data_IF_540971533521
#
_entry.id   IF_540971533521
#
_cell.length_a   1.000
_cell.length_b   1.000
_cell.length_c   1.000
_cell.angle_alpha   90.00
_cell.angle_beta   90.00
_cell.angle_gamma   90.00
#
_symmetry.space_group_name_H-M   'P 1'
#
loop_
_entity.id
_entity.type
_entity.pdbx_description
1 polymer ?
#
# COMPACT_ATOMS: atom_id res chain seq x y z
N UNK A 1 13.07 15.34 15.62
CA UNK A 1 12.49 16.58 16.33
C UNK A 1 11.60 17.65 14.99
N UNK A 2 11.55 18.03 14.25
CA UNK A 2 10.53 18.16 13.21
C UNK A 2 9.35 17.56 13.32
N UNK A 3 9.16 16.24 12.74
CA UNK A 3 8.08 15.68 12.79
C UNK A 3 7.32 15.18 14.19
N UNK A 4 7.98 15.03 14.99
CA UNK A 4 7.37 15.22 16.65
C UNK A 4 6.65 16.40 16.72
N UNK A 5 7.27 17.72 16.58
CA UNK A 5 7.07 18.99 16.81
C UNK A 5 5.62 19.20 15.76
N UNK A 6 5.01 18.81 14.70
CA UNK A 6 4.38 19.05 13.67
C UNK A 6 3.40 18.35 14.15
N UNK A 7 3.49 16.99 14.84
CA UNK A 7 2.79 15.75 14.97
C UNK A 7 1.65 15.97 16.23
N UNK A 8 2.73 16.89 17.15
CA UNK A 8 1.79 17.22 18.31
C UNK A 8 0.89 18.80 17.91
N UNK A 9 1.00 19.22 17.09
CA UNK A 9 0.39 20.73 16.78
C UNK A 9 -1.19 20.42 16.20
N UNK A 10 -1.01 19.56 14.86
CA UNK A 10 -1.47 19.21 13.56
C UNK A 10 -2.07 17.68 13.18
N UNK A 11 -2.05 16.81 14.17
CA UNK A 11 -1.91 15.63 13.65
C UNK A 11 -3.47 14.87 14.63
N UNK A 12 -3.93 14.16 13.27
CA UNK A 12 -5.69 13.45 14.13
C UNK A 12 -4.90 11.94 14.09
N UNK A 13 -5.09 11.56 15.42
CA UNK A 13 -5.22 10.20 15.49
C UNK A 13 -6.62 9.15 15.10
N UNK A 14 -6.63 8.41 13.96
CA UNK A 14 -7.54 7.46 13.45
C UNK A 14 -7.27 6.44 13.88
N UNK A 15 -8.18 5.01 13.59
CA UNK A 15 -7.89 3.57 13.67
C UNK A 15 -7.79 3.67 12.39
N UNK A 16 -6.98 2.10 12.35
CA UNK A 16 -6.85 1.21 10.93
C UNK A 16 -7.54 0.57 10.36
N UNK A 17 -8.61 0.24 11.57
CA UNK A 17 -9.68 -0.41 11.43
C UNK A 17 -9.51 -1.59 11.55
N UNK A 18 -10.48 -2.86 11.41
CA UNK A 18 -10.20 -4.30 11.64
C UNK A 18 -10.35 -5.16 10.35
N UNK A 19 -9.94 -6.19 10.41
CA UNK A 19 -8.62 -6.30 11.17
C UNK A 19 -7.55 -5.30 10.64
N UNK A 20 -6.54 -5.09 11.15
CA UNK A 20 -5.62 -4.19 11.21
C UNK A 20 -4.23 -4.60 10.84
N UNK A 21 -4.40 -5.83 10.32
CA UNK A 21 -3.10 -6.36 9.29
C UNK A 21 -2.53 -5.02 8.17
N UNK A 22 -1.32 -5.37 8.15
CA UNK A 22 -0.74 -4.90 6.79
C UNK A 22 -1.83 -4.80 5.69
N UNK A 23 -1.84 -5.91 5.30
CA UNK A 23 -2.74 -6.35 4.14
C UNK A 23 -4.07 -5.80 4.06
N UNK A 24 -5.01 -5.77 5.04
CA UNK A 24 -6.25 -5.28 4.98
C UNK A 24 -6.23 -3.42 5.54
N UNK A 25 -5.28 -2.89 5.92
CA UNK A 25 -5.25 -1.63 6.52
C UNK A 25 -4.52 -0.94 4.66
N UNK A 26 -3.54 -1.41 4.52
CA UNK A 26 -3.26 -0.57 3.01
C UNK A 26 -4.28 -0.80 1.73
N UNK A 27 -4.76 -1.68 1.85
CA UNK A 27 -6.02 -2.27 0.72
C UNK A 27 -7.45 -1.06 1.01
N UNK A 28 -7.37 -0.87 2.43
CA UNK A 28 -8.50 0.17 2.98
C UNK A 28 -8.04 1.51 2.55
N UNK A 29 -7.34 1.84 2.98
CA UNK A 29 -6.36 2.80 2.65
C UNK A 29 -6.19 3.53 1.06
N UNK A 30 -6.09 2.40 0.54
CA UNK A 30 -5.86 2.71 -1.04
C UNK A 30 -6.98 2.44 -1.96
N UNK A 31 -8.00 2.20 -1.48
CA UNK A 31 -9.29 1.91 -2.15
C UNK A 31 -10.32 2.77 -1.36
N UNK A 32 -10.20 3.00 -0.33
CA UNK A 32 -11.48 3.58 0.44
C UNK A 32 -12.54 3.12 0.61
N UNK A 33 -12.49 1.50 0.62
CA UNK A 33 -13.49 0.93 1.35
C UNK A 33 -13.26 -0.47 2.36
N UNK A 34 -14.11 -0.61 2.69
CA UNK A 34 -13.73 -1.88 3.88
C UNK A 34 -13.61 -3.08 3.89
N UNK A 35 -13.01 -3.84 4.07
CA UNK A 35 -12.27 -5.13 4.05
C UNK A 35 -13.69 -6.16 3.60
N UNK A 36 -14.40 -6.40 3.95
CA UNK A 36 -15.37 -7.07 3.22
C UNK A 36 -15.95 -6.26 1.61
N UNK A 37 -15.88 -5.25 1.27
CA UNK A 37 -15.86 -4.83 -0.27
C UNK A 37 -14.32 -4.82 -0.88
N UNK A 38 -13.28 -4.67 -0.68
CA UNK A 38 -12.03 -4.70 -1.57
C UNK A 38 -11.60 -6.29 -1.27
N UNK A 39 -11.86 -7.12 -0.28
CA UNK A 39 -11.88 -8.78 -0.37
C UNK A 39 -10.55 -9.27 0.41
N UNK A 40 -9.65 -8.33 0.58
CA UNK A 40 -8.28 -8.52 1.91
C UNK A 40 -8.27 -8.26 3.01
N UNK A 41 -9.56 -9.76 3.70
CA UNK A 41 -9.69 -9.62 4.69
C UNK A 41 -8.50 -9.85 5.50
N UNK A 42 -7.23 -10.27 5.75
CA UNK A 42 -6.35 -10.36 6.11
C UNK A 42 -4.76 -11.18 5.21
N UNK A 43 -4.00 -11.40 6.21
CA UNK A 43 -2.58 -11.93 5.70
C UNK A 43 -3.18 -13.59 4.64
N UNK A 44 -4.04 -14.28 5.21
CA UNK A 44 -4.24 -15.58 4.86
C UNK A 44 -5.35 -15.64 4.84
N UNK A 45 -5.94 -16.16 3.52
CA UNK A 45 -7.35 -16.54 3.37
C UNK A 45 -7.32 -17.42 2.41
N UNK A 46 -8.62 -18.68 2.39
CA UNK A 46 -8.97 -19.70 1.75
C UNK A 46 -9.26 -19.01 0.73
N UNK A 47 -9.04 -19.22 -1.02
CA UNK A 47 -10.13 -19.23 -1.87
C UNK A 47 -10.81 -20.08 -1.96
N UNK A 48 -12.02 -19.67 -2.18
CA UNK A 48 -13.55 -20.12 -1.87
C UNK A 48 -13.65 -21.27 -3.67
N UNK A 49 -12.91 -20.56 -4.79
CA UNK A 49 -13.21 -21.21 -6.10
C UNK A 49 -12.12 -22.92 -5.58
N UNK A 50 -10.72 -22.58 -5.18
CA UNK A 50 -9.90 -23.53 -5.25
C UNK A 50 -9.41 -24.66 -3.66
N UNK A 51 -9.75 -23.53 -2.90
CA UNK A 51 -9.77 -24.37 -1.62
C UNK A 51 -8.14 -24.09 -0.74
N UNK A 52 -7.34 -23.37 -1.77
CA UNK A 52 -6.39 -23.22 -1.28
C UNK A 52 -5.74 -22.01 -0.36
N UNK A 53 -4.69 -22.11 0.67
CA UNK A 53 -4.42 -20.86 1.50
C UNK A 53 -3.75 -20.26 0.18
N UNK A 54 -4.16 -18.76 0.57
CA UNK A 54 -3.46 -17.47 -0.10
C UNK A 54 -2.63 -16.50 0.58
N UNK A 55 -1.52 -16.53 0.78
CA UNK A 55 -0.97 -15.26 1.85
C UNK A 55 -0.76 -14.07 0.80
N UNK A 56 -1.85 -13.16 1.42
CA UNK A 56 -1.79 -11.76 0.26
C UNK A 56 -0.58 -10.82 0.25
N UNK A 57 0.27 -11.23 0.58
CA UNK A 57 2.05 -10.60 0.96
C UNK A 57 2.59 -11.55 0.22
N UNK A 58 2.09 -12.57 -0.06
CA UNK A 58 3.34 -13.64 -0.36
C UNK A 58 3.29 -14.67 -1.80
N UNK A 59 2.11 -15.13 -1.28
CA UNK A 59 1.60 -16.03 -2.51
C UNK A 59 0.22 -15.81 -3.38
N UNK A 60 0.01 -14.79 -4.37
CA UNK A 60 -0.11 -14.26 -5.12
C UNK A 60 -0.47 -15.43 -6.52
N UNK A 61 0.55 -15.69 -7.05
CA UNK A 61 1.02 -16.49 -8.00
C UNK A 61 1.04 -17.72 -8.13
N UNK A 62 0.96 -18.78 -8.72
CA UNK A 62 0.20 -18.98 -9.48
C UNK A 62 -1.52 -18.78 -9.55
N UNK A 63 -2.02 -18.90 -8.27
CA UNK A 63 -3.56 -19.60 -8.09
C UNK A 63 -4.53 -17.87 -8.17
N UNK A 64 -3.92 -16.74 -8.08
CA UNK A 64 -5.11 -15.58 -8.37
C UNK A 64 -4.56 -14.38 -9.13
N UNK A 65 -5.44 -13.90 -9.69
CA UNK A 65 -4.97 -13.20 -10.26
C UNK A 65 -5.67 -11.67 -9.31
N UNK A 66 -4.49 -10.89 -8.67
CA UNK A 66 -4.45 -9.86 -8.21
C UNK A 66 -6.03 -8.68 -8.37
N UNK A 67 -6.27 -8.39 -9.37
CA UNK A 67 -6.97 -7.52 -10.04
C UNK A 67 -8.33 -8.02 -10.36
N UNK A 68 -8.61 -9.88 -9.89
CA UNK A 68 -9.69 -10.13 -9.90
C UNK A 68 -10.02 -10.73 -8.72
N UNK A 69 -9.21 -10.59 -8.06
CA UNK A 69 -9.67 -10.67 -5.95
C UNK A 69 -9.87 -9.27 -5.68
N UNK A 70 -9.03 -8.42 -5.98
CA UNK A 70 -9.54 -6.99 -5.11
C UNK A 70 -10.25 -6.40 -6.44
N UNK A 71 -11.23 -6.11 -6.20
CA UNK A 71 -12.15 -5.90 -7.52
C UNK A 71 -12.63 -3.81 -7.21
N UNK A 72 -12.45 -3.22 -6.21
CA UNK A 72 -12.65 -2.09 -5.78
C UNK A 72 -11.56 -1.11 -6.31
N UNK A 73 -11.72 -0.20 -6.74
CA UNK A 73 -10.89 0.99 -7.52
C UNK A 73 -10.20 1.62 -6.74
N UNK A 74 -9.03 1.59 -7.27
CA UNK A 74 -7.79 2.51 -6.03
C UNK A 74 -7.88 3.59 -6.03
N UNK A 75 -7.41 4.57 -5.21
CA UNK A 75 -7.33 6.51 -5.67
C UNK A 75 -6.57 6.40 -6.70
N UNK A 76 -5.76 5.67 -6.78
CA UNK A 76 -4.83 6.04 -7.93
C UNK A 76 -5.86 5.67 -9.55
N UNK A 77 -6.45 4.57 -9.60
CA UNK A 77 -7.05 4.48 -10.79
C UNK A 77 -8.16 5.81 -10.59
N UNK A 78 -8.83 5.91 -9.94
CA UNK A 78 -9.64 7.02 -9.23
C UNK A 78 -9.22 8.10 -10.50
N UNK A 79 -8.05 8.71 -9.51
CA UNK A 79 -7.14 10.05 -9.78
C UNK A 79 -6.47 9.83 -11.89
N UNK A 80 -6.54 8.52 -12.18
CA UNK A 80 -6.13 8.52 -13.36
C UNK A 80 -7.29 8.68 -14.31
N UNK A 81 -8.35 8.50 -13.76
CA UNK A 81 -9.93 8.74 -14.52
C UNK A 81 -10.13 10.32 -14.94
N UNK A 82 -9.65 10.98 -13.84
CA UNK A 82 -9.69 12.78 -14.03
C UNK A 82 -8.03 13.22 -14.52
N UNK A 83 -7.06 12.26 -14.91
CA UNK A 83 -5.91 12.72 -15.20
C UNK A 83 -5.08 13.37 -14.50
N UNK A 84 -5.35 12.94 -13.14
CA UNK A 84 -4.26 12.75 -11.82
C UNK A 84 -3.29 11.65 -12.06
N UNK A 85 -1.79 12.39 -12.42
CA UNK A 85 -0.62 11.02 -11.99
C UNK A 85 -0.48 11.29 -10.65
N UNK A 86 0.10 9.58 -10.80
CA UNK A 86 -0.17 8.92 -9.55
C UNK A 86 1.02 8.30 -9.05
N UNK A 87 2.03 8.56 -8.29
CA UNK A 87 3.26 7.74 -7.65
C UNK A 87 2.78 6.31 -6.54
N UNK A 88 3.15 5.13 -6.38
CA UNK A 88 3.70 4.67 -5.36
C UNK A 88 4.95 4.09 -5.42
N UNK A 89 5.73 4.51 -4.21
CA UNK A 89 7.10 4.27 -3.89
C UNK A 89 6.93 3.19 -2.65
N UNK A 90 8.13 2.09 -2.48
CA UNK A 90 8.17 1.09 -1.69
C UNK A 90 9.93 0.43 -2.09
N UNK A 91 10.00 -0.68 -0.72
CA UNK A 91 11.68 -1.05 -1.48
C UNK A 91 11.16 -1.75 -3.03
N UNK A 92 12.32 -2.06 -3.45
CA UNK A 92 12.79 -2.54 -4.67
C UNK A 92 11.83 -3.99 -4.66
N UNK A 93 11.95 -4.74 -3.56
CA UNK A 93 11.70 -6.26 -3.77
C UNK A 93 10.29 -6.41 -3.66
N UNK A 94 9.49 -5.12 -3.24
CA UNK A 94 7.61 -5.12 -3.67
C UNK A 94 7.53 -4.65 -5.36
N UNK A 95 7.94 -4.50 -6.10
CA UNK A 95 7.92 -4.30 -7.91
C UNK A 95 7.53 -5.50 -8.19
N UNK A 96 5.94 -5.34 -8.42
CA UNK A 96 5.60 -6.74 -9.12
C UNK A 96 5.13 -7.66 -8.61
N UNK A 97 5.12 -7.58 -7.54
CA UNK A 97 4.30 -8.46 -6.55
C UNK A 97 2.57 -8.13 -6.52
N UNK A 98 2.09 -9.29 -6.61
CA UNK A 98 0.74 -9.39 -6.36
C UNK A 98 0.10 -8.55 -4.96
N UNK A 99 0.19 -8.19 -4.47
CA UNK A 99 -0.37 -7.45 -3.86
C UNK A 99 0.17 -5.83 -3.81
N UNK A 100 1.04 -5.79 -4.70
CA UNK A 100 1.61 -4.27 -5.07
C UNK A 100 0.62 -4.42 -6.21
N UNK A 101 0.40 -5.29 -7.19
CA UNK A 101 -0.72 -5.00 -8.46
C UNK A 101 -2.26 -4.90 -7.99
N UNK A 102 -2.25 -5.50 -6.47
CA UNK A 102 -4.00 -5.43 -5.94
C UNK A 102 -3.69 -4.25 -5.50
N UNK A 103 -3.09 -3.52 -4.56
CA UNK A 103 -3.44 -1.96 -3.83
C UNK A 103 -2.97 -1.08 -4.66
N UNK A 104 -1.72 -0.61 -5.31
CA UNK A 104 -1.37 0.11 -6.04
C UNK A 104 -1.50 0.10 -7.13
N UNK A 105 -2.60 -0.29 -7.81
CA UNK A 105 -3.27 -0.18 -9.41
C UNK A 105 -3.66 1.32 -9.80
N UNK A 106 -3.07 1.55 -10.59
CA UNK A 106 -3.13 2.85 -11.55
C UNK A 106 -2.30 4.01 -11.13
N UNK A 107 -1.27 3.54 -10.02
CA UNK A 107 -0.10 4.31 -9.59
C UNK A 107 1.04 3.86 -10.76
N UNK A 108 1.95 4.99 -11.13
CA UNK A 108 3.45 4.10 -11.19
C UNK A 108 4.39 3.90 -10.27
N UNK A 109 4.58 2.22 -9.99
CA UNK A 109 5.53 2.18 -8.46
C UNK A 109 6.81 2.16 -8.78
N UNK A 110 7.42 3.30 -8.27
CA UNK A 110 9.02 3.09 -7.91
C UNK A 110 9.35 2.30 -6.95
N UNK A 111 10.16 1.26 -7.57
CA UNK A 111 10.94 0.36 -6.17
C UNK A 111 12.19 1.54 -5.91
N UNK A 112 12.94 1.39 -4.61
CA UNK A 112 13.66 2.25 -4.16
C UNK A 112 14.28 1.58 -3.16
N UNK A 113 15.64 2.23 -2.33
CA UNK A 113 16.89 1.08 -1.71
C UNK A 113 16.95 1.66 -0.01
N UNK A 114 16.38 3.37 -0.47
CA UNK A 114 16.33 4.28 0.94
C UNK A 114 15.08 5.18 0.98
N UNK A 115 15.10 6.10 1.94
CA UNK A 115 13.89 6.86 2.17
C UNK A 115 14.29 8.03 1.46
N UNK A 116 15.79 8.37 1.41
CA UNK A 116 16.64 9.65 0.62
C UNK A 116 16.13 9.24 -1.12
N UNK A 117 16.41 8.52 -1.84
CA UNK A 117 15.86 8.21 -3.24
C UNK A 117 14.31 8.05 -3.19
N UNK A 118 13.75 7.96 -2.19
CA UNK A 118 12.20 8.03 -2.03
C UNK A 118 11.68 9.87 -2.12
N UNK A 119 12.77 10.12 -1.45
CA UNK A 119 12.37 12.08 -1.24
C UNK A 119 12.73 12.41 -2.13
N UNK A 120 13.80 11.94 -3.04
CA UNK A 120 14.45 12.36 -4.11
C UNK A 120 13.60 11.85 -5.50
N UNK A 121 12.95 10.88 -5.27
CA UNK A 121 11.76 10.74 -6.71
C UNK A 121 10.78 11.30 -6.58
N UNK A 122 10.31 11.59 -5.16
CA UNK A 122 9.05 12.58 -4.78
C UNK A 122 9.52 14.25 -4.99
N UNK A 123 10.55 14.58 -5.25
CA UNK A 123 10.52 15.82 -5.59
C UNK A 123 10.54 15.93 -6.80
N UNK A 124 11.49 14.88 -7.30
CA UNK A 124 11.69 15.30 -8.93
C UNK A 124 9.91 14.69 -10.24
N UNK A 125 9.16 14.16 -9.08
CA UNK A 125 7.71 13.92 -9.12
C UNK A 125 6.71 15.04 -9.59
N UNK A 126 6.75 15.93 -8.17
CA UNK A 126 6.00 17.15 -8.30
C UNK A 126 6.70 18.44 -8.90
N UNK A 127 8.61 18.44 -9.50
CA UNK A 127 8.78 19.19 -10.38
C UNK A 127 8.32 19.08 -11.85
N UNK A 128 7.91 17.66 -12.42
CA UNK A 128 7.12 17.79 -13.21
C UNK A 128 5.81 17.43 -13.62
N UNK A 129 4.86 17.86 -12.37
CA UNK A 129 3.65 17.77 -12.58
C UNK A 129 2.82 18.87 -11.45
N UNK A 130 2.22 19.72 -11.62
CA UNK A 130 1.26 20.67 -10.62
C UNK A 130 0.93 19.98 -9.93
N UNK A 131 -0.03 18.90 -10.15
CA UNK A 131 -0.87 18.15 -8.91
C UNK A 131 -0.64 16.57 -9.06
N UNK A 132 -0.43 15.84 -8.20
CA UNK A 132 -0.95 14.62 -8.12
C UNK A 132 -1.07 14.04 -6.91
N UNK A 133 -0.70 12.26 -6.88
CA UNK A 133 -1.07 11.57 -5.71
C UNK A 133 0.03 10.90 -5.05
N UNK A 134 1.19 11.07 -4.84
CA UNK A 134 1.93 9.81 -3.94
C UNK A 134 1.63 9.27 -2.65
N UNK A 135 2.05 7.87 -2.76
CA UNK A 135 2.33 7.49 -1.67
C UNK A 135 3.49 6.61 -1.52
N UNK A 136 4.21 6.99 -0.11
CA UNK A 136 5.10 6.29 0.14
C UNK A 136 5.38 5.42 1.40
N UNK A 137 5.66 4.41 1.38
CA UNK A 137 6.13 2.91 1.72
C UNK A 137 7.48 2.97 2.72
N UNK A 138 7.22 2.91 3.46
CA UNK A 138 8.71 2.59 4.61
C UNK A 138 8.31 1.45 5.78
N UNK A 139 8.77 0.14 5.51
CA UNK A 139 8.24 -0.30 6.37
C UNK A 139 9.60 -0.70 7.74
N UNK A 140 10.07 0.00 7.77
CA UNK A 140 11.40 0.10 8.97
C UNK A 140 11.32 -0.10 9.94
N UNK A 141 10.08 0.64 10.57
CA UNK A 141 9.84 0.86 11.98
C UNK A 141 8.92 -0.27 12.22
N UNK A 142 7.83 -0.88 11.16
CA UNK A 142 7.30 -2.05 11.84
C UNK A 142 8.15 -3.21 11.57
N UNK A 143 8.77 -3.29 10.78
CA UNK A 143 10.39 -4.31 10.92
C UNK A 143 10.63 -4.57 11.93
N UNK A 144 11.92 -3.39 12.57
CA UNK A 144 12.13 -3.12 13.77
C UNK A 144 11.29 -3.86 14.60
N UNK A 145 9.78 -2.94 15.06
CA UNK A 145 9.08 -3.37 15.83
C UNK A 145 8.81 -5.23 16.09
N UNK A 146 8.38 -5.62 14.75
CA UNK A 146 8.38 -7.18 14.63
C UNK A 146 9.88 -7.86 15.39
N UNK A 147 10.79 -7.36 15.18
CA UNK A 147 12.48 -8.00 15.32
C UNK A 147 12.77 -7.66 17.40
N UNK A 148 12.38 -6.82 17.67
CA UNK A 148 12.04 -6.25 19.20
C UNK A 148 11.19 -6.83 20.11
N UNK A 149 9.95 -7.19 20.07
CA UNK A 149 8.96 -7.93 20.35
C UNK A 149 9.33 -9.01 21.29
N UNK A 150 9.95 -9.49 21.05
CA UNK A 150 10.42 -11.48 21.64
C UNK A 150 11.48 -11.44 22.87
N UNK A 151 10.92 -10.02 23.81
CA UNK A 151 11.93 -10.05 24.94
C UNK A 151 10.97 -10.51 26.19
#
# INVERSE_FOLDING_TARGET
>A
RWLTEKWRQRSIVGDSGFPSTTASALASLTTGQVPGEHGIVGYTIRDPSSGVLINHLKDWEPHVNPAHWQRSDTIFEKARAVGIPSLSMGERRFAGTGFTQAVWRGATFVGTDSLDEQFTTLRKFFDENDQGVAYLYWPALDRTGHSLVWV
#
